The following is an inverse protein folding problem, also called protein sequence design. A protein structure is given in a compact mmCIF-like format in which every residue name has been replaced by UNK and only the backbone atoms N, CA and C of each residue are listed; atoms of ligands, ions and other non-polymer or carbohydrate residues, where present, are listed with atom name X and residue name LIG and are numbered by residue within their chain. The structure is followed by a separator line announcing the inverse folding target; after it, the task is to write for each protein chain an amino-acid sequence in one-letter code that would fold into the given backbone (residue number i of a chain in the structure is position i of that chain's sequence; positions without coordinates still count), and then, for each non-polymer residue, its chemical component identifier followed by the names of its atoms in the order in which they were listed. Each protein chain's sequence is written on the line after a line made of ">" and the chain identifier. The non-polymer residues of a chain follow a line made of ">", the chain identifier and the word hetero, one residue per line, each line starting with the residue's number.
data_IF_077739019709
#
_entry.id   IF_077739019709
#
_cell.length_a   1.000
_cell.length_b   1.000
_cell.length_c   1.000
_cell.angle_alpha   90.00
_cell.angle_beta   90.00
_cell.angle_gamma   90.00
#
_symmetry.space_group_name_H-M   'P 1'
#
loop_
_entity.id
_entity.type
_entity.pdbx_description
1 polymer ?
#
# COMPACT_ATOMS: atom_id res chain seq x y z
N UNK A 1 -68.29 -26.61 -22.56
CA UNK A 1 -68.85 -27.39 -21.93
C UNK A 1 -68.29 -29.13 -21.26
N UNK A 2 -67.36 -29.54 -21.95
CA UNK A 2 -67.10 -30.67 -21.17
C UNK A 2 -65.85 -30.43 -20.60
N UNK A 3 -64.97 -29.78 -21.13
CA UNK A 3 -64.00 -28.83 -20.00
C UNK A 3 -64.46 -28.52 -18.77
N UNK A 4 -65.86 -27.61 -18.49
CA UNK A 4 -66.28 -27.41 -17.45
C UNK A 4 -66.71 -28.61 -16.56
N UNK A 5 -67.12 -29.27 -17.39
CA UNK A 5 -67.69 -30.85 -16.56
C UNK A 5 -66.54 -31.50 -15.98
N UNK A 6 -65.32 -31.19 -16.72
CA UNK A 6 -63.93 -32.31 -16.47
C UNK A 6 -63.24 -31.07 -14.97
N UNK A 7 -63.30 -29.78 -15.06
CA UNK A 7 -63.18 -29.12 -13.39
C UNK A 7 -63.92 -29.47 -12.04
N UNK A 8 -65.17 -29.45 -12.59
CA UNK A 8 -66.14 -29.56 -12.01
C UNK A 8 -66.44 -31.12 -11.29
N UNK A 9 -65.79 -32.26 -12.28
CA UNK A 9 -65.76 -33.75 -11.64
C UNK A 9 -64.55 -33.59 -11.05
N UNK A 10 -63.49 -32.76 -11.36
CA UNK A 10 -61.62 -32.54 -10.62
C UNK A 10 -62.73 -32.01 -8.78
N UNK A 11 -63.27 -31.16 -8.40
CA UNK A 11 -63.71 -30.68 -7.63
C UNK A 11 -64.83 -31.55 -6.62
N UNK A 12 -65.49 -32.35 -7.18
CA UNK A 12 -66.08 -32.98 -6.50
C UNK A 12 -64.84 -34.34 -6.15
N UNK A 13 -63.92 -34.74 -7.03
CA UNK A 13 -62.96 -35.57 -6.60
C UNK A 13 -62.23 -35.48 -5.22
N UNK A 14 -61.86 -33.81 -5.61
CA UNK A 14 -61.17 -33.83 -4.47
C UNK A 14 -61.81 -33.55 -2.88
N UNK A 15 -63.04 -33.18 -3.09
CA UNK A 15 -64.13 -33.13 -1.82
C UNK A 15 -64.55 -34.59 -1.60
N UNK A 16 -64.69 -35.43 -2.54
CA UNK A 16 -64.89 -36.46 -1.72
C UNK A 16 -63.89 -37.73 -0.78
N UNK A 17 -62.20 -37.39 -1.61
CA UNK A 17 -61.13 -37.70 -0.86
C UNK A 17 -60.52 -37.01 0.57
N UNK A 18 -61.31 -35.57 0.31
CA UNK A 18 -61.54 -35.46 2.00
C UNK A 18 -62.64 -35.54 2.96
N UNK A 19 -63.51 -35.93 2.50
CA UNK A 19 -64.43 -36.95 3.19
C UNK A 19 -63.76 -38.07 3.60
N UNK A 20 -63.46 -39.08 2.36
CA UNK A 20 -62.87 -40.68 3.20
C UNK A 20 -61.57 -40.05 4.29
N UNK A 21 -60.81 -39.02 3.99
CA UNK A 21 -59.90 -39.07 4.81
C UNK A 21 -60.22 -38.65 5.92
N UNK A 22 -61.68 -37.54 6.25
CA UNK A 22 -62.03 -37.16 7.62
C UNK A 22 -62.74 -38.76 8.06
N UNK A 23 -63.41 -39.61 7.17
CA UNK A 23 -64.48 -40.53 7.43
C UNK A 23 -63.17 -41.54 8.14
N UNK A 24 -61.76 -41.94 7.81
CA UNK A 24 -60.53 -42.48 8.13
C UNK A 24 -60.62 -42.05 9.41
N UNK A 25 -60.16 -40.90 9.60
CA UNK A 25 -59.66 -40.09 10.59
C UNK A 25 -60.65 -40.56 12.04
N UNK A 26 -61.94 -40.57 11.62
CA UNK A 26 -63.07 -40.93 12.57
C UNK A 26 -63.00 -42.06 13.22
N UNK A 27 -62.62 -42.92 12.65
CA UNK A 27 -62.82 -44.58 13.18
C UNK A 27 -64.13 -45.40 12.16
N UNK A 28 -63.69 -44.96 10.99
CA UNK A 28 -64.43 -45.74 9.97
C UNK A 28 -63.95 -46.96 9.74
N UNK A 29 -64.87 -47.68 9.01
CA UNK A 29 -63.98 -48.79 8.90
C UNK A 29 -62.66 -49.35 7.37
N UNK A 30 -61.94 -50.00 7.91
CA UNK A 30 -60.47 -49.60 6.84
C UNK A 30 -61.21 -50.49 5.45
N UNK A 31 -61.75 -51.78 5.85
CA UNK A 31 -62.13 -52.51 4.47
C UNK A 31 -63.07 -51.32 3.48
N UNK A 32 -64.32 -50.80 4.11
CA UNK A 32 -64.83 -49.55 3.57
C UNK A 32 -63.99 -48.10 3.03
N UNK A 33 -63.22 -47.82 4.13
CA UNK A 33 -62.26 -46.54 3.23
C UNK A 33 -61.46 -47.31 2.34
N UNK A 34 -60.74 -48.61 1.63
CA UNK A 34 -60.12 -49.08 1.16
C UNK A 34 -60.81 -48.99 -0.21
N UNK A 35 -62.14 -49.23 -0.24
CA UNK A 35 -63.15 -49.91 -1.18
C UNK A 35 -63.35 -48.74 -1.99
N UNK A 36 -63.57 -47.11 -0.85
CA UNK A 36 -63.45 -45.83 -1.51
C UNK A 36 -62.63 -45.49 -2.27
N UNK A 37 -61.35 -45.71 -1.64
CA UNK A 37 -60.39 -45.21 -2.07
C UNK A 37 -59.92 -46.03 -3.84
N UNK A 38 -60.11 -47.35 -3.90
CA UNK A 38 -60.18 -47.93 -4.75
C UNK A 38 -61.26 -47.53 -5.69
N UNK A 39 -62.42 -46.96 -5.99
CA UNK A 39 -63.40 -46.59 -6.90
C UNK A 39 -63.13 -45.41 -7.18
N UNK A 40 -62.38 -44.26 -6.86
CA UNK A 40 -61.86 -43.39 -6.62
C UNK A 40 -60.84 -43.45 -7.49
N UNK A 41 -59.56 -44.61 -7.28
CA UNK A 41 -58.49 -44.72 -8.02
C UNK A 41 -59.07 -45.72 -9.78
N UNK A 42 -59.75 -45.78 -9.89
CA UNK A 42 -60.45 -46.18 -10.93
C UNK A 42 -60.91 -45.44 -11.73
N UNK A 43 -62.18 -44.78 -11.08
CA UNK A 43 -62.50 -43.72 -11.72
C UNK A 43 -61.77 -42.51 -12.46
N UNK A 44 -60.08 -42.25 -11.27
CA UNK A 44 -59.17 -41.30 -11.80
C UNK A 44 -58.57 -41.98 -13.31
N UNK A 45 -58.18 -43.01 -13.18
CA UNK A 45 -57.71 -43.99 -14.39
C UNK A 45 -58.75 -43.86 -15.83
N UNK A 46 -59.55 -44.27 -15.43
CA UNK A 46 -60.77 -44.39 -16.61
C UNK A 46 -60.75 -43.02 -17.39
N UNK A 47 -60.83 -41.87 -16.41
CA UNK A 47 -60.76 -40.45 -16.97
C UNK A 47 -59.26 -39.89 -17.69
N UNK A 48 -57.91 -40.36 -17.51
CA UNK A 48 -56.94 -40.53 -17.79
C UNK A 48 -56.94 -41.11 -19.29
N UNK A 49 -57.10 -42.00 -19.48
CA UNK A 49 -57.12 -43.11 -20.18
C UNK A 49 -57.69 -42.88 -21.69
N UNK A 50 -59.12 -41.74 -21.48
CA UNK A 50 -59.80 -41.30 -22.70
C UNK A 50 -59.11 -40.06 -23.57
N UNK A 51 -57.87 -39.19 -23.41
CA UNK A 51 -57.61 -38.14 -24.05
C UNK A 51 -57.40 -38.93 -25.28
N UNK A 52 -57.89 -38.19 -26.10
CA UNK A 52 -57.74 -38.80 -27.76
C UNK A 52 -56.51 -37.89 -27.87
N UNK A 53 -55.29 -38.10 -29.07
CA UNK A 53 -54.56 -37.38 -29.55
C UNK A 53 -54.95 -36.23 -29.47
N UNK A 54 -56.44 -35.99 -30.07
CA UNK A 54 -56.90 -34.79 -30.88
C UNK A 54 -56.71 -33.61 -29.44
N UNK A 55 -57.68 -34.01 -28.30
CA UNK A 55 -57.67 -33.17 -27.19
C UNK A 55 -56.56 -32.65 -26.55
N UNK A 56 -55.75 -33.66 -25.95
CA UNK A 56 -54.41 -33.05 -25.95
C UNK A 56 -53.27 -32.09 -26.71
N UNK A 57 -53.50 -32.42 -28.45
CA UNK A 57 -53.02 -31.45 -29.00
C UNK A 57 -53.70 -30.32 -29.29
N UNK A 58 -55.02 -30.09 -28.60
CA UNK A 58 -55.79 -28.90 -28.91
C UNK A 58 -55.23 -28.02 -26.87
N UNK A 59 -55.60 -28.85 -26.29
CA UNK A 59 -54.79 -28.46 -24.88
C UNK A 59 -53.49 -27.98 -24.33
N UNK A 60 -52.19 -28.61 -25.38
CA UNK A 60 -50.98 -28.18 -25.65
C UNK A 60 -50.87 -26.95 -26.47
N UNK A 61 -51.62 -26.54 -27.90
CA UNK A 61 -51.78 -25.65 -27.83
C UNK A 61 -52.24 -24.37 -27.71
N UNK A 62 -53.28 -24.53 -27.08
CA UNK A 62 -53.74 -23.86 -26.10
C UNK A 62 -52.90 -22.84 -25.00
N UNK A 63 -52.33 -24.12 -23.94
CA UNK A 63 -51.23 -23.72 -23.29
C UNK A 63 -50.27 -23.09 -24.13
N UNK A 64 -49.64 -23.84 -25.31
CA UNK A 64 -48.64 -23.07 -25.62
C UNK A 64 -48.90 -20.98 -26.41
N UNK A 65 -49.74 -21.10 -26.65
CA UNK A 65 -50.46 -19.94 -27.24
C UNK A 65 -50.81 -18.99 -25.88
N UNK A 66 -51.11 -19.32 -24.84
CA UNK A 66 -51.52 -18.70 -23.68
C UNK A 66 -50.33 -17.68 -23.04
N UNK A 67 -50.78 -16.81 -22.61
CA UNK A 67 -50.02 -15.76 -22.28
C UNK A 67 -48.77 -16.07 -21.11
N UNK A 68 -49.96 -17.34 -19.79
CA UNK A 68 -49.03 -17.58 -18.75
C UNK A 68 -48.18 -19.22 -19.35
N UNK A 69 -48.67 -19.46 -20.19
CA UNK A 69 -48.09 -20.67 -20.97
C UNK A 69 -46.89 -20.12 -21.89
N UNK A 70 -46.82 -20.90 -23.41
CA UNK A 70 -45.72 -20.68 -23.84
C UNK A 70 -44.97 -19.64 -24.37
N UNK A 71 -45.78 -19.13 -24.82
CA UNK A 71 -46.06 -17.48 -25.45
C UNK A 71 -45.39 -16.41 -24.13
N UNK A 72 -45.68 -16.59 -23.14
CA UNK A 72 -45.21 -16.35 -21.72
C UNK A 72 -44.01 -16.62 -21.37
N UNK A 73 -43.61 -17.65 -21.78
CA UNK A 73 -42.15 -18.51 -21.51
C UNK A 73 -41.29 -17.81 -22.20
N UNK A 74 -41.42 -18.02 -23.52
CA UNK A 74 -40.48 -16.81 -24.59
C UNK A 74 -40.67 -15.59 -24.87
N UNK A 75 -41.44 -14.67 -24.07
CA UNK A 75 -41.70 -13.60 -24.09
C UNK A 75 -40.34 -13.35 -22.96
N UNK A 76 -40.23 -13.95 -21.55
CA UNK A 76 -39.33 -13.80 -20.39
C UNK A 76 -38.33 -13.75 -21.15
N UNK A 77 -37.99 -15.00 -21.86
CA UNK A 77 -36.63 -15.34 -22.01
C UNK A 77 -35.86 -14.43 -23.44
N UNK A 78 -36.93 -14.03 -24.08
CA UNK A 78 -36.89 -12.75 -24.89
C UNK A 78 -36.54 -11.54 -23.89
N UNK A 79 -37.07 -11.12 -22.98
CA UNK A 79 -36.49 -9.93 -22.43
C UNK A 79 -34.90 -10.26 -21.62
N UNK A 80 -34.88 -11.90 -21.14
CA UNK A 80 -33.95 -12.29 -20.46
C UNK A 80 -32.38 -11.57 -20.99
N UNK A 81 -32.99 -12.51 -22.77
CA UNK A 81 -31.58 -12.73 -23.53
C UNK A 81 -31.28 -10.87 -24.07
N UNK A 82 -32.67 -10.29 -24.31
CA UNK A 82 -32.17 -9.28 -24.87
C UNK A 82 -32.03 -7.84 -24.13
N UNK A 83 -31.83 -7.85 -22.74
CA UNK A 83 -31.59 -7.21 -21.20
C UNK A 83 -29.85 -7.47 -20.84
N UNK A 84 -29.34 -8.84 -21.53
CA UNK A 84 -28.23 -9.26 -21.34
C UNK A 84 -27.25 -8.85 -22.62
N UNK A 85 -28.27 -9.12 -23.57
CA UNK A 85 -27.42 -8.54 -24.99
C UNK A 85 -27.01 -6.81 -25.06
N UNK A 86 -28.33 -6.04 -24.44
CA UNK A 86 -27.84 -4.66 -24.24
C UNK A 86 -26.63 -4.50 -23.23
N UNK A 87 -26.93 -5.29 -22.00
CA UNK A 87 -25.45 -5.13 -21.12
C UNK A 87 -24.27 -5.46 -22.13
N UNK A 88 -23.90 -6.48 -22.63
CA UNK A 88 -23.30 -6.64 -23.45
C UNK A 88 -22.67 -5.20 -24.53
N UNK A 89 -23.53 -4.60 -25.32
CA UNK A 89 -23.47 -3.52 -25.92
C UNK A 89 -23.01 -2.30 -24.96
N UNK A 90 -23.44 -2.49 -24.31
CA UNK A 90 -23.44 -1.15 -23.63
C UNK A 90 -22.11 -1.25 -22.67
N UNK A 91 -21.01 -2.35 -22.67
CA UNK A 91 -20.27 -3.12 -21.80
C UNK A 91 -19.22 -2.55 -22.38
N UNK A 92 -19.63 -2.94 -23.95
CA UNK A 92 -18.65 -2.88 -25.20
C UNK A 92 -17.86 -1.48 -25.42
N UNK A 93 -19.25 -0.08 -24.91
CA UNK A 93 -19.12 1.25 -25.96
C UNK A 93 -18.56 1.77 -24.35
N UNK A 94 -18.55 1.17 -23.16
CA UNK A 94 -18.02 2.10 -21.82
C UNK A 94 -16.61 1.42 -21.90
N UNK A 95 -15.84 0.20 -22.68
CA UNK A 95 -14.50 0.12 -23.01
C UNK A 95 -14.18 0.93 -23.76
N UNK A 96 -14.97 1.35 -24.92
CA UNK A 96 -14.44 1.86 -26.00
C UNK A 96 -14.05 3.23 -25.77
N UNK A 97 -14.75 4.01 -25.02
CA UNK A 97 -14.69 4.89 -24.55
C UNK A 97 -13.68 5.47 -23.34
N UNK A 98 -13.05 3.93 -22.44
CA UNK A 98 -12.74 4.19 -21.40
C UNK A 98 -11.18 3.98 -22.11
N UNK A 99 -10.83 3.17 -23.05
CA UNK A 99 -9.52 3.60 -24.03
C UNK A 99 -9.39 4.55 -24.76
N UNK A 100 -10.45 5.01 -25.23
CA UNK A 100 -10.23 6.59 -25.70
C UNK A 100 -9.76 7.49 -24.93
N UNK A 101 -10.03 7.72 -23.45
CA UNK A 101 -9.66 8.65 -22.62
C UNK A 101 -8.36 8.13 -21.98
N UNK A 102 -7.87 6.67 -22.15
CA UNK A 102 -6.72 6.56 -21.58
C UNK A 102 -5.84 6.63 -22.45
N UNK A 103 -6.17 6.51 -23.54
CA UNK A 103 -5.11 6.83 -25.03
C UNK A 103 -4.18 8.31 -25.02
N UNK A 104 -5.43 9.23 -24.61
CA UNK A 104 -5.33 10.36 -24.08
C UNK A 104 -3.92 11.17 -23.50
N UNK A 105 -4.08 10.07 -21.85
CA UNK A 105 -2.85 10.46 -21.21
C UNK A 105 -1.45 10.32 -21.65
N UNK A 106 -0.72 11.37 -21.80
CA UNK A 106 0.73 11.08 -21.86
C UNK A 106 1.71 10.30 -20.83
N UNK A 107 2.46 9.23 -21.29
CA UNK A 107 2.82 8.43 -20.40
C UNK A 107 1.95 7.08 -20.09
N UNK A 108 0.89 6.96 -20.26
CA UNK A 108 0.37 5.84 -19.95
C UNK A 108 0.96 4.78 -20.85
N UNK A 109 1.53 3.63 -20.25
CA UNK A 109 1.49 2.72 -20.96
C UNK A 109 0.79 1.71 -21.75
N UNK A 110 0.89 1.29 -23.07
CA UNK A 110 -0.32 0.70 -23.67
C UNK A 110 -0.76 -0.39 -23.13
N UNK A 111 0.40 -1.24 -22.30
CA UNK A 111 -0.52 -2.29 -21.34
C UNK A 111 -1.29 -2.33 -20.42
N UNK A 112 -0.81 -0.95 -19.74
CA UNK A 112 -1.26 -0.64 -18.49
C UNK A 112 -3.22 0.20 -19.31
N UNK A 113 -2.63 0.55 -20.12
CA UNK A 113 -4.30 1.66 -20.84
C UNK A 113 -5.33 0.27 -21.54
N UNK A 114 -4.43 -0.33 -22.00
CA UNK A 114 -5.33 -2.22 -21.93
C UNK A 114 -6.08 -2.56 -20.79
N UNK A 115 -5.31 -3.04 -20.03
CA UNK A 115 -5.41 -3.57 -18.42
C UNK A 115 -6.84 -2.33 -18.13
N UNK A 116 -7.01 -1.18 -17.68
CA UNK A 116 -7.53 -0.26 -17.29
C UNK A 116 -8.83 -0.43 -17.80
N UNK A 117 -8.56 -0.67 -19.08
CA UNK A 117 -9.97 -0.79 -20.46
C UNK A 117 -10.54 -1.83 -19.87
N UNK A 118 -10.01 -2.95 -19.56
CA UNK A 118 -10.71 -4.39 -19.43
C UNK A 118 -11.23 -4.18 -17.85
N UNK A 119 -10.88 -3.63 -17.01
CA UNK A 119 -11.25 -3.75 -15.98
C UNK A 119 -12.45 -3.17 -15.76
N UNK A 120 -12.63 -1.81 -16.38
CA UNK A 120 -13.96 -1.01 -16.59
C UNK A 120 -14.81 -1.84 -17.12
N UNK A 121 -14.19 -2.81 -18.09
CA UNK A 121 -15.36 -3.55 -19.31
C UNK A 121 -16.01 -4.32 -18.17
N UNK A 122 -15.02 -5.28 -17.44
CA UNK A 122 -15.65 -6.58 -16.74
C UNK A 122 -16.81 -6.07 -15.42
N UNK A 123 -16.29 -4.46 -14.36
CA UNK A 123 -16.62 -3.77 -13.52
C UNK A 123 -18.15 -3.49 -14.27
N UNK A 124 -18.46 -3.13 -15.96
CA UNK A 124 -19.68 -2.46 -16.09
C UNK A 124 -20.30 -3.92 -16.15
N UNK A 125 -20.01 -4.83 -16.69
CA UNK A 125 -20.80 -6.25 -16.85
C UNK A 125 -21.40 -6.48 -14.98
N UNK A 126 -20.07 -6.69 -14.53
CA UNK A 126 -21.06 -7.37 -12.99
C UNK A 126 -21.75 -6.00 -12.67
N UNK A 127 -21.64 -4.69 -12.60
CA UNK A 127 -22.55 -3.76 -11.98
C UNK A 127 -24.04 -3.95 -12.82
N UNK A 128 -23.94 -3.95 -13.99
CA UNK A 128 -25.17 -3.87 -14.92
C UNK A 128 -25.96 -5.46 -14.97
N UNK A 129 -25.10 -6.94 -14.73
CA UNK A 129 -25.60 -8.15 -14.18
C UNK A 129 -26.40 -7.54 -12.87
N UNK A 130 -25.93 -7.34 -11.94
CA UNK A 130 -26.68 -7.00 -10.96
C UNK A 130 -28.41 -6.39 -11.01
N UNK A 131 -27.99 -5.12 -12.03
CA UNK A 131 -29.36 -4.06 -12.63
C UNK A 131 -30.24 -5.09 -12.87
N UNK A 132 -29.78 -5.76 -13.89
CA UNK A 132 -30.53 -6.65 -14.97
C UNK A 132 -31.60 -8.05 -13.79
N UNK A 133 -30.80 -8.41 -13.12
CA UNK A 133 -31.24 -9.25 -12.08
C UNK A 133 -31.89 -8.90 -11.33
N UNK A 134 -32.14 -7.70 -10.80
CA UNK A 134 -32.70 -6.87 -10.05
C UNK A 134 -33.98 -6.63 -10.37
N UNK A 135 -33.82 -6.02 -12.05
CA UNK A 135 -34.92 -5.70 -12.72
C UNK A 135 -35.87 -6.58 -13.14
N UNK A 136 -35.06 -7.77 -12.81
CA UNK A 136 -36.34 -9.42 -13.05
C UNK A 136 -36.69 -9.98 -11.76
N UNK A 137 -36.34 -9.00 -10.94
CA UNK A 137 -36.76 -9.51 -9.50
C UNK A 137 -36.14 -10.37 -8.78
N UNK A 138 -34.93 -11.15 -9.15
CA UNK A 138 -34.18 -12.08 -8.62
C UNK A 138 -33.40 -11.34 -7.46
N UNK A 139 -33.43 -11.58 -6.01
CA UNK A 139 -32.90 -10.81 -5.10
C UNK A 139 -31.19 -11.11 -5.07
N UNK A 140 -30.74 -9.98 -5.16
CA UNK A 140 -29.36 -9.62 -5.14
C UNK A 140 -28.54 -9.15 -3.96
N UNK A 141 -29.35 -9.59 -2.92
CA UNK A 141 -28.42 -9.21 -1.67
C UNK A 141 -27.44 -10.35 -1.12
N UNK A 142 -27.40 -11.44 -1.49
CA UNK A 142 -26.27 -12.38 -1.54
C UNK A 142 -25.18 -11.98 -2.24
N UNK A 143 -25.27 -11.20 -3.37
CA UNK A 143 -24.22 -10.73 -4.82
C UNK A 143 -23.44 -9.30 -3.82
N UNK A 144 -24.36 -8.50 -3.19
CA UNK A 144 -23.65 -7.66 -2.62
C UNK A 144 -23.02 -7.99 -1.26
N UNK A 145 -23.23 -8.97 -0.60
CA UNK A 145 -22.51 -9.69 0.59
C UNK A 145 -21.17 -10.01 -0.37
N UNK A 146 -21.26 -10.61 -1.38
CA UNK A 146 -19.93 -11.61 -1.72
C UNK A 146 -19.20 -10.19 -2.48
N UNK A 147 -19.90 -9.07 -2.99
CA UNK A 147 -19.07 -8.04 -3.70
C UNK A 147 -18.21 -6.98 -2.77
N UNK A 148 -19.59 -7.05 -1.30
CA UNK A 148 -18.39 -6.13 -0.56
C UNK A 148 -17.30 -7.00 0.30
N UNK A 149 -17.44 -8.80 0.34
CA UNK A 149 -16.33 -9.56 1.07
C UNK A 149 -15.32 -8.96 0.29
N UNK A 150 -15.15 -9.39 -1.26
CA UNK A 150 -13.96 -9.30 -2.20
C UNK A 150 -13.78 -7.98 -2.11
N UNK A 151 -14.72 -6.68 -2.46
CA UNK A 151 -14.00 -5.29 -1.91
C UNK A 151 -13.22 -4.94 -0.56
N UNK A 152 -13.20 -5.64 0.50
CA UNK A 152 -12.11 -5.96 2.02
C UNK A 152 -11.05 -6.28 0.89
N UNK A 153 -11.16 -7.79 0.65
CA UNK A 153 -10.13 -8.34 0.22
C UNK A 153 -9.15 -7.51 -0.53
N UNK A 154 -9.61 -6.69 -1.82
CA UNK A 154 -9.36 -5.72 -2.22
C UNK A 154 -8.29 -4.76 -1.84
N UNK A 155 -8.92 -3.98 -0.87
CA UNK A 155 -8.55 -2.62 -0.31
C UNK A 155 -7.49 -2.89 0.32
N UNK A 156 -7.49 -4.51 1.30
CA UNK A 156 -6.00 -4.50 1.91
C UNK A 156 -5.42 -4.80 0.66
N UNK A 157 -5.41 -5.78 -0.48
CA UNK A 157 -4.44 -5.83 -1.07
C UNK A 157 -3.73 -4.40 -2.07
N UNK A 158 -4.52 -3.28 -1.82
CA UNK A 158 -4.03 -2.33 -2.49
C UNK A 158 -3.60 -1.22 -1.42
N UNK A 159 -3.81 -1.23 0.12
CA UNK A 159 -3.46 -0.67 1.16
C UNK A 159 -2.03 -0.11 0.84
N UNK A 160 -1.41 -0.64 0.52
CA UNK A 160 0.11 0.62 0.46
C UNK A 160 0.10 0.74 -0.97
N UNK A 161 -0.89 0.77 -2.09
CA UNK A 161 -0.53 1.55 -3.26
C UNK A 161 -1.28 2.79 -3.17
N UNK A 162 -2.64 2.72 -2.18
CA UNK A 162 -3.65 3.89 -1.97
C UNK A 162 -2.69 4.90 -0.64
N UNK A 163 -1.76 4.27 0.23
CA UNK A 163 -1.11 4.93 1.01
C UNK A 163 -0.15 5.85 0.40
N UNK A 164 0.82 5.08 -0.70
CA UNK A 164 1.99 5.79 -1.36
C UNK A 164 0.84 7.17 -1.92
N UNK A 165 -0.13 7.02 -2.84
CA UNK A 165 -1.21 8.13 -3.61
C UNK A 165 -1.23 9.20 -2.18
N UNK A 166 -1.65 8.51 -1.19
CA UNK A 166 -2.32 9.51 -0.24
C UNK A 166 -0.88 10.48 0.10
N UNK A 167 0.38 9.78 0.75
CA UNK A 167 1.30 10.17 0.65
C UNK A 167 1.97 11.39 -0.36
N UNK A 168 1.78 10.99 -1.93
CA UNK A 168 2.03 11.79 -2.74
C UNK A 168 1.64 12.96 -2.79
N UNK A 169 -0.04 12.63 -2.79
CA UNK A 169 -1.17 14.03 -2.69
C UNK A 169 -0.58 14.62 -1.53
N UNK A 170 0.04 14.53 -0.42
CA UNK A 170 0.18 15.27 0.39
C UNK A 170 1.42 16.01 0.78
N UNK A 171 2.28 15.16 0.22
CA UNK A 171 3.62 15.94 -0.06
C UNK A 171 3.75 17.01 -1.45
N UNK A 172 2.61 16.81 -2.71
CA UNK A 172 2.66 17.60 -3.25
C UNK A 172 1.94 19.01 -3.03
N UNK A 173 0.96 19.33 -2.16
CA UNK A 173 -0.02 19.72 -1.42
C UNK A 173 0.86 20.57 -0.56
N UNK A 174 1.49 20.31 0.53
CA UNK A 174 1.92 20.40 1.50
C UNK A 174 3.44 21.27 0.79
N UNK A 175 3.83 20.69 0.38
CA UNK A 175 5.64 21.10 -0.17
C UNK A 175 6.39 20.87 0.71
N UNK A 176 6.60 20.38 1.84
CA UNK A 176 7.43 19.95 2.37
C UNK A 176 9.30 19.97 2.16
N UNK A 177 9.26 20.05 0.48
CA UNK A 177 10.74 20.18 -0.55
C UNK A 177 10.15 20.31 -1.86
N UNK A 178 10.80 21.01 -2.93
CA UNK A 178 10.80 21.10 -4.08
C UNK A 178 11.86 20.22 -4.89
N UNK A 179 11.47 19.91 -6.21
CA UNK A 179 12.56 19.67 -7.29
C UNK A 179 13.70 20.33 -6.81
N UNK A 180 15.01 19.70 -6.73
CA UNK A 180 16.25 20.04 -6.65
C UNK A 180 16.66 20.69 -5.51
N UNK A 181 15.90 20.66 -4.07
CA UNK A 181 16.22 20.26 -2.75
C UNK A 181 17.28 19.56 -2.45
N UNK A 182 18.07 19.78 -1.66
CA UNK A 182 18.87 18.80 -1.31
C UNK A 182 18.19 17.83 0.60
N UNK A 183 17.36 16.87 0.26
CA UNK A 183 16.95 16.62 1.30
C UNK A 183 17.27 14.77 2.08
N UNK A 184 17.53 14.95 2.89
CA UNK A 184 17.52 13.77 3.80
C UNK A 184 16.47 13.10 4.78
N UNK A 185 15.95 11.87 4.04
CA UNK A 185 14.73 10.98 4.43
C UNK A 185 15.02 9.36 4.24
N UNK A 186 14.33 8.75 5.10
CA UNK A 186 14.48 7.58 5.09
C UNK A 186 16.20 7.17 5.39
N UNK A 187 16.71 7.55 6.18
CA UNK A 187 17.78 7.23 6.32
C UNK A 187 18.89 7.80 5.04
N UNK A 188 18.43 8.40 4.33
CA UNK A 188 19.11 8.33 2.81
C UNK A 188 19.51 10.04 3.00
N UNK A 189 20.24 10.52 1.67
CA UNK A 189 20.14 11.95 1.56
C UNK A 189 20.46 11.79 -0.32
N UNK A 190 19.40 12.53 -0.55
CA UNK A 190 19.89 12.93 -1.92
C UNK A 190 19.02 14.66 -2.08
N UNK A 191 19.58 14.99 -3.35
CA UNK A 191 18.82 16.19 -4.49
C UNK A 191 17.23 15.66 -5.23
N UNK A 192 16.41 15.92 -4.51
CA UNK A 192 15.33 15.94 -5.15
C UNK A 192 15.26 15.95 -6.91
N UNK A 193 15.22 15.15 -7.61
CA UNK A 193 14.65 15.08 -9.20
C UNK A 193 13.04 14.97 -9.57
N UNK A 194 12.48 14.14 -9.05
CA UNK A 194 11.02 14.30 -9.56
C UNK A 194 10.36 13.71 -8.07
N UNK A 195 8.88 14.10 -7.79
CA UNK A 195 8.24 13.40 -6.99
C UNK A 195 6.95 13.27 -8.58
N UNK A 196 6.29 11.80 -8.20
CA UNK A 196 5.37 11.13 -8.71
C UNK A 196 4.51 10.87 -7.80
N UNK A 197 3.05 10.24 -8.19
CA UNK A 197 2.05 10.40 -7.49
C UNK A 197 2.47 9.37 -6.52
N UNK A 198 3.25 8.14 -6.79
CA UNK A 198 3.48 7.26 -5.73
C UNK A 198 4.88 7.08 -5.22
N UNK A 199 5.67 7.75 -5.51
CA UNK A 199 7.35 7.65 -4.97
C UNK A 199 7.80 9.20 -5.63
N UNK A 200 9.16 8.95 -4.52
CA UNK A 200 9.87 10.38 -5.00
C UNK A 200 11.41 9.43 -5.39
N UNK A 201 11.85 10.50 -6.50
CA UNK A 201 13.06 10.07 -6.78
C UNK A 201 14.39 11.10 -6.64
N UNK A 202 15.34 10.93 -6.04
CA UNK A 202 16.48 11.55 -5.47
C UNK A 202 17.29 10.75 -6.55
N UNK A 203 18.58 11.87 -5.85
CA UNK A 203 20.21 11.25 -6.78
C UNK A 203 20.82 11.59 -5.60
N UNK A 204 21.52 11.13 -5.41
CA UNK A 204 22.99 10.94 -4.26
C UNK A 204 23.88 12.13 -4.96
N UNK A 205 24.69 11.97 -3.87
CA UNK A 205 25.90 12.85 -4.50
C UNK A 205 26.93 11.87 -5.31
N UNK A 206 27.22 10.89 -5.29
CA UNK A 206 27.89 9.97 -5.67
C UNK A 206 26.71 9.64 -7.29
N UNK A 207 26.18 10.61 -7.30
CA UNK A 207 24.95 10.45 -8.73
C UNK A 207 23.96 8.75 -8.88
N UNK A 208 23.93 8.53 -7.86
CA UNK A 208 23.00 7.17 -7.92
C UNK A 208 21.49 7.83 -7.86
N UNK A 209 20.78 7.16 -8.83
CA UNK A 209 19.13 7.14 -8.57
C UNK A 209 18.34 6.55 -7.71
N UNK A 210 18.00 7.07 -6.65
CA UNK A 210 17.07 6.37 -5.85
C UNK A 210 15.60 6.55 -5.43
N UNK A 211 14.99 5.59 -5.91
CA UNK A 211 13.48 5.70 -5.47
C UNK A 211 12.76 5.39 -4.29
N UNK A 212 12.25 6.37 -4.01
CA UNK A 212 11.31 5.98 -2.53
C UNK A 212 9.81 5.89 -2.24
N UNK A 213 9.00 5.16 -2.18
CA UNK A 213 7.78 5.37 -2.06
C UNK A 213 7.05 6.45 -1.38
N UNK A 214 6.08 7.32 -1.61
CA UNK A 214 5.72 8.46 -0.92
C UNK A 214 5.41 8.05 0.55
N UNK A 215 4.78 6.71 0.64
CA UNK A 215 4.45 6.56 2.17
C UNK A 215 5.36 6.62 2.90
N UNK A 216 6.84 6.44 2.73
CA UNK A 216 7.91 6.11 3.73
C UNK A 216 8.66 7.32 3.38
N UNK A 217 8.67 8.73 2.76
CA UNK A 217 8.82 10.11 2.32
C UNK A 217 7.61 10.42 3.71
N UNK A 218 6.89 10.49 3.49
CA UNK A 218 5.59 11.15 4.70
C UNK A 218 5.28 10.39 5.75
N UNK A 219 5.93 9.34 5.93
CA UNK A 219 6.36 8.86 7.32
C UNK A 219 7.71 8.78 8.14
N UNK A 220 8.21 9.32 7.77
CA UNK A 220 9.60 9.89 8.56
C UNK A 220 9.99 11.38 8.67
N UNK A 221 11.14 11.29 9.05
CA UNK A 221 11.51 12.81 9.41
C UNK A 221 11.93 13.24 8.55
N UNK A 222 11.81 14.09 8.07
CA UNK A 222 12.03 15.42 6.69
C UNK A 222 13.03 16.56 6.98
N UNK A 223 14.22 16.11 6.79
CA UNK A 223 15.41 17.35 6.68
C UNK A 223 15.88 17.90 5.30
N UNK A 224 15.45 18.37 4.98
CA UNK A 224 15.41 19.74 3.82
C UNK A 224 16.59 20.51 4.61
N UNK A 225 17.88 20.27 4.19
CA UNK A 225 19.25 20.87 3.91
C UNK A 225 19.96 22.17 3.80
N UNK A 226 18.86 22.54 2.62
CA UNK A 226 18.46 23.78 1.76
C UNK A 226 17.59 24.85 1.77
N UNK A 227 17.00 24.57 3.14
CA UNK A 227 15.94 25.49 3.83
C UNK A 227 16.01 26.78 4.45
N UNK A 228 17.79 26.69 4.70
CA UNK A 228 18.41 27.90 5.17
C UNK A 228 19.36 28.07 4.36
N UNK A 229 19.72 29.66 4.29
CA UNK A 229 20.88 29.82 3.34
C UNK A 229 22.39 29.75 3.84
N UNK A 230 22.28 29.36 4.94
CA UNK A 230 23.55 29.20 5.92
C UNK A 230 23.09 28.23 7.00
N UNK A 231 24.75 27.54 7.06
CA UNK A 231 24.62 26.01 7.60
C UNK A 231 25.76 25.93 8.48
N UNK A 232 25.74 24.92 9.45
CA UNK A 232 26.79 25.50 10.70
C UNK A 232 27.74 24.52 10.29
N UNK A 233 28.96 24.29 10.44
CA UNK A 233 29.61 23.09 10.26
C UNK A 233 30.14 22.60 11.71
N UNK A 234 30.17 21.59 12.17
CA UNK A 234 30.69 20.79 13.54
C UNK A 234 31.74 19.89 13.18
N UNK A 235 32.72 20.12 13.55
CA UNK A 235 33.97 19.68 13.75
C UNK A 235 34.37 19.59 15.13
N UNK A 236 35.04 18.44 15.49
CA UNK A 236 35.98 18.71 17.03
C UNK A 236 37.37 17.97 16.61
N UNK A 237 38.57 18.63 17.52
CA UNK A 237 39.94 18.61 17.31
C UNK A 237 39.98 18.04 18.50
N UNK A 238 40.98 17.15 19.11
CA UNK A 238 41.60 16.55 20.21
C UNK A 238 43.37 17.47 20.22
N UNK A 239 43.51 17.92 21.18
CA UNK A 239 45.02 18.00 21.76
C UNK A 239 45.47 17.15 22.59
N UNK A 240 46.80 17.24 22.63
CA UNK A 240 46.89 16.30 24.14
C UNK A 240 46.76 16.81 24.87
N UNK A 241 46.88 16.08 26.63
CA UNK A 241 46.70 16.38 27.93
C UNK A 241 47.86 17.79 28.27
N UNK A 242 48.89 16.91 27.77
CA UNK A 242 50.25 18.33 28.32
C UNK A 242 50.54 19.64 27.29
N UNK A 243 49.29 19.96 26.16
CA UNK A 243 49.07 20.84 26.13
C UNK A 243 48.82 22.03 26.32
N UNK A 244 48.74 23.42 25.69
CA UNK A 244 48.11 24.63 26.38
C UNK A 244 47.09 24.78 25.93
N UNK A 245 45.49 24.66 26.50
CA UNK A 245 43.84 24.84 26.36
C UNK A 245 44.13 25.73 25.87
N UNK A 246 44.87 27.26 26.03
CA UNK A 246 44.58 28.38 26.01
C UNK A 246 45.14 28.49 24.25
N UNK A 247 46.50 28.09 24.36
CA UNK A 247 47.61 28.39 23.21
C UNK A 247 46.58 27.23 22.08
N UNK A 248 46.01 26.23 21.80
CA UNK A 248 45.12 25.98 20.90
C UNK A 248 44.05 26.49 20.60
N UNK A 249 42.90 27.03 22.02
CA UNK A 249 42.09 28.20 21.39
C UNK A 249 42.23 29.03 20.29
N UNK A 250 43.48 29.83 20.66
CA UNK A 250 43.98 31.14 20.10
C UNK A 250 44.28 30.48 18.60
N UNK A 251 45.27 29.45 18.64
CA UNK A 251 45.13 28.64 16.88
C UNK A 251 43.61 28.27 16.30
N UNK A 252 42.70 28.06 17.15
CA UNK A 252 41.48 27.59 16.63
C UNK A 252 40.84 28.80 15.90
N UNK A 253 40.99 29.69 16.69
CA UNK A 253 40.46 31.51 16.79
C UNK A 253 41.18 31.80 15.65
N UNK A 254 42.28 31.78 15.02
CA UNK A 254 42.86 31.96 14.47
C UNK A 254 42.55 31.51 12.80
N UNK A 255 42.56 30.11 13.21
CA UNK A 255 42.16 29.50 11.73
C UNK A 255 40.97 29.60 11.43
N UNK A 256 39.85 29.68 12.34
CA UNK A 256 38.74 29.94 11.40
C UNK A 256 38.22 31.09 11.64
N UNK A 257 38.91 32.18 11.63
CA UNK A 257 38.97 33.59 11.19
C UNK A 257 39.66 33.96 9.69
N UNK A 258 40.16 32.93 9.28
CA UNK A 258 41.07 33.34 8.07
C UNK A 258 40.31 32.49 6.92
N UNK A 259 39.43 31.67 6.33
CA UNK A 259 38.50 31.41 5.51
C UNK A 259 37.84 32.44 4.75
N UNK A 260 38.03 32.58 3.74
CA UNK A 260 36.86 33.89 3.20
C UNK A 260 34.85 33.00 3.12
N UNK A 261 34.99 31.67 3.18
CA UNK A 261 33.68 30.97 3.48
C UNK A 261 33.10 31.23 4.59
N UNK A 262 33.73 31.03 5.64
CA UNK A 262 33.08 30.84 7.07
C UNK A 262 32.60 32.57 7.31
N UNK A 263 31.26 32.75 7.95
CA UNK A 263 30.72 33.64 8.75
C UNK A 263 31.10 34.27 9.65
N UNK A 264 31.01 35.66 9.37
CA UNK A 264 31.27 36.35 10.87
C UNK A 264 29.89 36.37 11.74
N UNK A 265 29.11 36.12 11.23
CA UNK A 265 27.67 36.56 12.07
C UNK A 265 26.43 35.05 11.33
N UNK A 266 26.39 34.25 12.26
CA UNK A 266 26.06 33.99 13.39
C UNK A 266 28.19 33.28 13.54
N UNK A 267 28.44 34.23 14.99
CA UNK A 267 29.95 34.27 15.44
C UNK A 267 30.15 32.57 15.71
N UNK A 268 31.15 32.37 15.29
CA UNK A 268 31.89 30.88 15.08
C UNK A 268 31.85 30.16 16.60
N UNK A 269 31.70 29.18 17.15
CA UNK A 269 31.56 28.61 18.69
C UNK A 269 33.02 27.76 18.52
N UNK A 270 33.76 28.64 19.45
CA UNK A 270 35.10 27.82 19.68
C UNK A 270 35.30 26.84 21.07
N UNK A 271 35.18 25.93 21.62
CA UNK A 271 34.98 25.62 22.88
C UNK A 271 35.35 23.91 23.36
N UNK A 272 36.33 24.01 24.50
CA UNK A 272 36.65 22.62 25.19
C UNK A 272 35.23 21.71 25.30
N UNK A 273 34.75 20.88 24.87
CA UNK A 273 33.61 20.14 25.57
C UNK A 273 34.23 18.97 25.92
N UNK A 274 35.13 18.28 26.00
CA UNK A 274 34.92 17.03 26.56
C UNK A 274 36.84 16.81 27.12
N UNK A 275 36.56 16.24 27.85
CA UNK A 275 37.84 15.72 28.37
C UNK A 275 37.66 14.01 28.13
N UNK A 276 38.43 13.64 27.01
CA UNK A 276 38.42 11.86 26.75
C UNK A 276 39.48 11.28 26.87
N UNK A 277 39.40 10.01 26.49
CA UNK A 277 40.12 9.12 27.22
C UNK A 277 41.65 9.03 26.68
N UNK A 278 41.85 10.11 25.85
CA UNK A 278 43.15 10.57 25.28
C UNK A 278 43.72 11.49 24.97
N UNK A 279 42.54 12.84 25.13
CA UNK A 279 42.29 14.08 24.27
C UNK A 279 41.63 14.78 25.05
N UNK A 280 41.99 16.62 24.69
CA UNK A 280 41.06 17.40 25.40
C UNK A 280 40.18 17.86 24.25
N UNK A 281 39.28 17.82 23.87
CA UNK A 281 38.35 17.79 22.56
C UNK A 281 37.72 19.26 22.75
N UNK A 282 38.09 20.03 21.74
CA UNK A 282 37.52 21.08 20.95
C UNK A 282 36.21 20.65 20.30
N UNK A 283 35.29 21.36 20.54
CA UNK A 283 34.09 21.74 19.43
C UNK A 283 34.42 23.00 18.14
N UNK A 284 34.52 23.20 17.39
CA UNK A 284 34.90 24.64 16.22
C UNK A 284 33.50 23.67 15.21
N UNK A 285 32.72 25.33 15.62
CA UNK A 285 31.31 25.46 14.76
C UNK A 285 31.34 26.75 14.12
N UNK A 286 31.89 27.19 12.95
CA UNK A 286 31.67 28.14 12.31
C UNK A 286 30.63 28.21 11.31
N UNK A 287 29.76 29.01 10.93
CA UNK A 287 28.86 29.14 10.02
C UNK A 287 29.82 29.58 8.38
N UNK A 288 28.22 29.22 7.32
CA UNK A 288 28.87 29.26 6.16
C UNK A 288 27.72 29.56 5.29
N UNK A 289 27.42 30.00 4.14
CA UNK A 289 26.67 29.53 2.82
C UNK A 289 26.29 27.92 2.70
N UNK A 290 24.90 27.52 2.78
CA UNK A 290 24.47 25.81 2.90
C UNK A 290 25.62 25.35 0.90
N UNK A 291 25.91 26.04 0.29
CA UNK A 291 26.46 25.41 -0.81
C UNK A 291 27.93 25.14 -0.71
N UNK A 292 28.47 25.78 0.13
CA UNK A 292 29.92 25.96 0.64
C UNK A 292 30.64 24.59 1.96
N UNK A 293 29.58 24.20 2.50
CA UNK A 293 29.26 23.64 3.52
C UNK A 293 30.36 22.66 3.65
N UNK A 294 30.68 21.65 2.61
CA UNK A 294 31.44 20.92 2.50
C UNK A 294 33.16 21.46 2.07
N UNK A 295 33.28 22.04 1.30
CA UNK A 295 34.69 23.22 1.20
C UNK A 295 34.89 23.29 2.26
N UNK A 296 34.24 24.34 3.27
CA UNK A 296 34.73 25.44 4.70
C UNK A 296 35.24 23.99 5.25
N UNK A 297 34.40 22.26 5.10
CA UNK A 297 34.66 21.58 6.34
C UNK A 297 35.70 20.64 6.12
N UNK A 298 36.42 20.63 4.54
CA UNK A 298 37.51 19.89 4.03
C UNK A 298 38.78 21.05 4.75
N UNK A 299 38.44 22.26 3.86
CA UNK A 299 39.58 23.25 4.26
C UNK A 299 40.21 23.40 5.69
N UNK A 300 38.68 23.37 6.45
CA UNK A 300 38.97 23.52 8.03
C UNK A 300 40.07 22.48 8.93
N UNK A 301 39.33 21.50 8.27
CA UNK A 301 40.11 19.80 8.94
C UNK A 301 42.22 20.48 8.34
N UNK A 302 42.04 19.99 7.26
CA UNK A 302 43.48 20.69 6.54
C UNK A 302 44.17 21.77 7.31
N UNK A 303 43.67 23.06 7.18
CA UNK A 303 44.07 24.38 7.98
C UNK A 303 44.17 24.07 9.31
N UNK A 304 43.70 23.35 10.64
CA UNK A 304 44.18 23.03 11.66
C UNK A 304 44.69 21.99 11.51
N UNK A 305 45.02 20.99 10.78
CA UNK A 305 46.44 20.11 11.37
C UNK A 305 47.55 21.42 10.76
N UNK A 306 47.82 21.65 10.08
CA UNK A 306 48.84 22.68 9.51
C UNK A 306 48.96 23.40 10.47
N UNK A 307 48.33 24.08 11.31
CA UNK A 307 48.28 25.27 12.19
C UNK A 307 48.84 24.16 13.94
N UNK A 308 48.19 23.34 13.60
CA UNK A 308 48.68 22.83 15.01
C UNK A 308 50.16 22.71 15.17
N UNK A 309 50.35 21.48 14.08
CA UNK A 309 52.17 21.19 13.69
C UNK A 309 52.75 22.61 13.65
N UNK A 310 52.83 23.69 13.36
CA UNK A 310 53.18 24.63 13.07
C UNK A 310 53.26 25.40 14.55
N UNK A 311 52.63 25.30 15.68
CA UNK A 311 52.31 26.00 16.62
C UNK A 311 52.54 24.79 17.76
N UNK A 312 53.58 23.50 17.54
CA UNK A 312 53.99 22.14 18.31
C UNK A 312 52.92 21.80 19.25
N UNK A 313 51.54 21.60 19.04
CA UNK A 313 50.11 21.12 19.50
C UNK A 313 49.99 20.06 18.95
N UNK A 314 49.86 18.90 20.08
CA UNK A 314 50.04 17.57 19.27
C UNK A 314 48.45 17.01 19.19
N UNK A 315 48.14 16.02 18.26
CA UNK A 315 47.35 15.51 17.96
C UNK A 315 47.55 14.13 18.65
N UNK A 316 47.16 13.67 19.91
CA UNK A 316 47.36 12.42 20.73
C UNK A 316 46.72 11.52 20.01
N UNK A 317 47.96 10.01 19.69
CA UNK A 317 47.18 9.25 19.33
C UNK A 317 46.63 8.42 20.95
N UNK A 318 45.93 7.22 20.48
CA UNK A 318 45.78 6.51 22.15
C UNK A 318 46.87 6.35 22.67
N UNK A 319 46.26 6.86 23.84
CA UNK A 319 47.15 6.62 24.87
C UNK A 319 47.14 5.39 26.00
N UNK A 320 48.03 4.55 26.53
CA UNK A 320 47.97 3.92 27.62
C UNK A 320 48.85 3.50 28.56
N UNK A 321 48.40 3.78 29.58
CA UNK A 321 48.87 3.71 30.81
C UNK A 321 49.41 2.44 30.95
N UNK A 322 50.86 2.04 30.95
CA UNK A 322 51.58 0.83 31.31
C UNK A 322 51.98 0.09 32.78
N UNK A 323 51.16 -0.29 33.45
CA UNK A 323 52.02 -0.97 34.90
C UNK A 323 52.86 -1.47 34.68
N UNK A 324 54.16 -1.70 34.80
CA UNK A 324 55.19 -2.94 34.41
C UNK A 324 55.58 -3.55 35.99
N UNK A 325 54.52 -4.86 36.64
CA UNK A 325 55.09 -5.30 37.83
C UNK A 325 55.94 -6.39 37.26
N UNK A 326 57.63 -5.90 37.47
CA UNK A 326 58.66 -7.15 37.76
C UNK A 326 58.40 -8.38 38.88
N UNK A 327 57.54 -9.38 38.93
CA UNK A 327 57.68 -10.47 39.88
C UNK A 327 59.37 -11.15 39.89
N UNK A 328 59.50 -10.35 41.27
CA UNK A 328 60.50 -11.08 41.96
C UNK A 328 61.85 -12.12 41.35
N UNK A 329 63.17 -11.08 41.24
CA UNK A 329 64.19 -12.11 41.35
C UNK A 329 65.21 -10.85 42.07
N UNK A 330 65.14 -11.72 43.41
CA UNK A 330 66.32 -11.10 44.24
C UNK A 330 67.75 -11.11 43.73
N UNK A 331 68.14 -9.96 43.36
CA UNK A 331 69.34 -10.29 42.72
C UNK A 331 69.74 -8.43 41.95
N UNK A 332 70.09 -7.53 41.92
CA UNK A 332 71.20 -6.66 41.16
C UNK A 332 71.14 -6.84 39.93
N UNK A 333 70.82 -6.33 39.10
CA UNK A 333 71.08 -6.53 37.58
C UNK A 333 69.69 -6.20 37.35
N UNK A 334 70.41 -4.73 36.62
CA UNK A 334 69.67 -3.60 35.44
C UNK A 334 69.88 -5.04 33.83
N UNK A 335 68.56 -5.33 33.56
CA UNK A 335 68.74 -6.16 32.64
C UNK A 335 68.35 -5.45 31.57
N UNK A 336 68.68 -5.67 30.04
CA UNK A 336 68.76 -5.12 29.11
C UNK A 336 67.40 -4.65 28.72
N UNK A 337 66.35 -4.94 29.45
CA UNK A 337 65.26 -4.39 29.15
C UNK A 337 64.63 -3.29 29.75
N UNK A 338 65.31 -3.10 30.73
CA UNK A 338 65.01 -1.67 31.77
C UNK A 338 65.45 -0.68 31.00
N UNK A 339 66.77 -0.63 30.60
CA UNK A 339 67.48 0.32 29.72
C UNK A 339 66.90 0.57 28.39
N UNK A 340 66.37 -0.36 27.88
CA UNK A 340 65.49 -0.10 26.30
C UNK A 340 64.47 0.77 26.96
N UNK A 341 63.63 0.76 27.73
CA UNK A 341 62.38 0.94 28.44
C UNK A 341 62.77 2.48 28.71
N UNK A 342 63.72 3.18 29.62
CA UNK A 342 64.69 4.21 29.78
C UNK A 342 64.78 5.11 28.84
N UNK A 343 65.43 5.01 27.93
CA UNK A 343 65.84 5.17 26.98
C UNK A 343 67.26 6.10 27.22
N UNK A 344 67.88 5.26 28.85
CA UNK A 344 69.44 5.86 29.05
C UNK A 344 70.06 5.12 28.03
N UNK A 345 71.13 5.45 27.63
CA UNK A 345 72.13 4.82 26.85
C UNK A 345 73.83 5.22 27.39
#
# INVERSE_FOLDING_TARGET
>A
ERLALLEERGRVFEKFSTVISSFERKGGDPAEVAAMRGYLSAVEIEGRSRLTLQEFADTFLEWLFSPEGGVGIALRIAIIAGSLFGLLIVARIVRSWARRAFSRVQNLSKLLSGFLAMAVYWLTIAVGLMIVLAALGVNITPLFALVGGASFIIAFALQETLGNLAAGLMIMFNRPFDEGDYVKVAGLGGTVKHVSVVSTTETTPDNQLIVIPNSKVWGDVITKVTASDTRRVDLVFGIGYGDSIEAAQKVLEGVVANPPLVLEDPAPVIRVSELADSSVNFIVRPWTKTGDYWTVYWDLQRAVKEAFDANGISIPFPQTDMHLHVAGGGGAGEGPIVSALTGES
#
